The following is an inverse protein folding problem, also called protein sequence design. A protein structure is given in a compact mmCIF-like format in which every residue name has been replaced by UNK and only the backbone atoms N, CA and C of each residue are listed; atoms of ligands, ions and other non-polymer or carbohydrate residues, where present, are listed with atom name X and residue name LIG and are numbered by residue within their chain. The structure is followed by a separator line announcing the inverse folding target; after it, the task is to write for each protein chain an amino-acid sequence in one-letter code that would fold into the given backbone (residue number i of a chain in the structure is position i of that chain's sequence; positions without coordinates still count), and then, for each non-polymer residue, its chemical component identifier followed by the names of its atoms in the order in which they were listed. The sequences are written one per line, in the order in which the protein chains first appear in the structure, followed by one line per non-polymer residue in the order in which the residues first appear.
data_IF_182954218376
#
_entry.id   IF_182954218376
#
_cell.length_a   1.000
_cell.length_b   1.000
_cell.length_c   1.000
_cell.angle_alpha   90.00
_cell.angle_beta   90.00
_cell.angle_gamma   90.00
#
_symmetry.space_group_name_H-M   'P 1'
#
loop_
_entity.id
_entity.type
_entity.pdbx_description
1 polymer ?
#
# COMPACT_ATOMS: atom_id res chain seq x y z
N UNK A 1 6.34 24.83 1.99
CA UNK A 1 6.07 23.52 2.34
C UNK A 1 5.93 22.51 1.54
N UNK A 2 6.80 21.13 1.33
CA UNK A 2 7.02 20.25 0.59
C UNK A 2 6.02 19.62 0.22
N UNK A 3 5.01 19.33 -0.62
CA UNK A 3 3.89 17.95 0.04
C UNK A 3 4.52 16.89 0.09
N UNK A 4 4.83 15.80 0.95
CA UNK A 4 5.09 14.94 0.96
C UNK A 4 4.24 13.52 0.50
N UNK A 5 4.40 13.24 -0.93
CA UNK A 5 3.43 12.47 -1.59
C UNK A 5 3.23 10.97 -0.93
N UNK A 6 2.05 11.00 -0.45
CA UNK A 6 1.50 9.88 0.17
C UNK A 6 1.30 8.85 -0.69
N UNK A 7 2.03 7.58 0.04
CA UNK A 7 2.26 6.50 -1.21
C UNK A 7 0.94 6.24 -1.18
N UNK A 8 0.49 5.59 -2.35
CA UNK A 8 -0.39 5.05 -2.53
C UNK A 8 -0.86 3.27 -1.71
N UNK A 9 -1.84 4.09 -0.66
CA UNK A 9 -2.19 2.83 0.47
C UNK A 9 -2.89 2.08 -0.32
N UNK A 10 -2.69 0.86 -0.42
CA UNK A 10 -3.08 -0.64 -1.53
C UNK A 10 -3.84 -1.44 -0.33
N UNK A 11 -5.45 -1.87 -0.17
CA UNK A 11 -5.93 -2.68 0.93
C UNK A 11 -5.62 -4.04 -0.04
N UNK A 12 -5.41 -5.13 1.14
CA UNK A 12 -5.23 -6.46 0.54
C UNK A 12 -6.06 -7.58 1.50
N UNK A 13 -6.73 -7.97 1.59
CA UNK A 13 -6.96 -9.23 1.90
C UNK A 13 -6.23 -10.40 2.23
N UNK A 14 -5.78 -11.00 3.20
CA UNK A 14 -5.11 -11.98 3.56
C UNK A 14 -5.80 -13.59 4.38
N UNK A 15 -5.85 -14.69 3.89
CA UNK A 15 -6.43 -15.24 4.94
C UNK A 15 -4.82 -16.25 5.84
N UNK A 16 -5.31 -16.09 7.08
CA UNK A 16 -4.21 -16.78 7.95
C UNK A 16 -4.84 -17.73 8.64
N UNK A 17 -4.41 -18.87 9.05
CA UNK A 17 -4.76 -19.76 10.58
C UNK A 17 -4.87 -18.75 11.29
N UNK A 18 -5.59 -19.65 11.95
CA UNK A 18 -6.01 -19.04 13.48
C UNK A 18 -5.04 -19.37 14.48
N UNK A 19 -4.15 -19.68 14.66
CA UNK A 19 -2.74 -19.22 15.86
C UNK A 19 -1.65 -18.26 15.25
N UNK A 20 -1.86 -17.72 13.83
CA UNK A 20 -1.31 -16.38 13.34
C UNK A 20 -1.93 -15.25 13.45
N UNK A 21 -2.76 -15.34 13.87
CA UNK A 21 -4.01 -14.62 14.31
C UNK A 21 -3.80 -14.17 15.70
N UNK A 22 -3.43 -15.30 16.59
CA UNK A 22 -3.38 -15.21 17.73
C UNK A 22 -2.05 -14.13 18.26
N UNK A 23 -1.03 -14.44 17.07
CA UNK A 23 0.30 -13.91 17.58
C UNK A 23 0.09 -12.68 17.30
N UNK A 24 -0.80 -12.38 16.00
CA UNK A 24 -1.15 -10.77 15.90
C UNK A 24 -1.43 -10.10 16.38
N UNK A 25 -3.08 -10.90 17.53
CA UNK A 25 -3.20 -9.88 18.67
C UNK A 25 -2.13 -9.13 19.92
N UNK A 26 -1.31 -10.31 19.91
CA UNK A 26 -0.56 -10.46 20.62
C UNK A 26 0.36 -8.98 20.66
N UNK A 27 0.93 -9.11 19.00
CA UNK A 27 1.77 -8.03 18.32
C UNK A 27 1.54 -6.49 18.69
N UNK A 28 -0.19 -6.48 18.12
CA UNK A 28 -1.06 -5.25 18.34
C UNK A 28 -0.77 -4.47 20.24
N UNK A 29 -1.08 -5.65 20.97
CA UNK A 29 -1.38 -5.18 21.98
C UNK A 29 0.33 -4.63 22.68
N UNK A 30 1.13 -5.30 22.05
CA UNK A 30 3.03 -5.62 22.36
C UNK A 30 2.90 -3.65 21.79
N UNK A 31 2.56 -3.17 20.56
CA UNK A 31 2.32 -2.33 19.94
C UNK A 31 1.78 -0.54 20.94
N UNK A 32 0.79 -0.92 21.29
CA UNK A 32 -0.19 -0.48 21.79
C UNK A 32 0.36 0.26 23.54
N UNK A 33 1.21 -0.68 23.86
CA UNK A 33 1.85 -0.38 24.93
C UNK A 33 3.36 0.31 24.98
N UNK A 34 3.78 -0.12 23.61
CA UNK A 34 4.88 1.03 23.28
C UNK A 34 5.14 2.14 22.67
N UNK A 35 3.87 2.49 22.17
CA UNK A 35 3.33 3.57 21.55
C UNK A 35 1.94 4.24 22.12
N UNK A 36 1.63 4.44 23.55
CA UNK A 36 0.65 5.41 24.11
C UNK A 36 -0.06 6.13 23.19
N UNK A 37 -1.12 6.30 22.65
CA UNK A 37 -1.90 6.96 22.18
C UNK A 37 -1.94 7.02 21.28
N UNK A 38 -1.43 6.11 20.17
CA UNK A 38 -1.47 5.29 19.07
C UNK A 38 -2.59 4.22 18.64
N UNK A 39 -3.52 4.27 18.12
CA UNK A 39 -4.31 3.29 18.27
C UNK A 39 -3.64 1.85 16.73
N UNK A 40 -3.26 1.17 17.54
CA UNK A 40 -2.50 0.16 17.08
C UNK A 40 -3.25 -0.35 16.45
N UNK A 41 -3.72 -1.05 14.91
CA UNK A 41 -4.00 -2.03 14.59
C UNK A 41 -3.64 -3.00 14.04
N UNK A 42 -4.26 -4.33 13.41
CA UNK A 42 -3.95 -5.34 12.57
C UNK A 42 -2.78 -5.36 11.83
N UNK A 43 -3.29 -4.15 10.96
CA UNK A 43 -2.56 -4.25 9.78
C UNK A 43 -1.36 -3.18 9.68
N UNK A 44 -1.16 -2.67 11.49
CA UNK A 44 0.02 -1.99 11.44
C UNK A 44 0.88 -2.98 11.96
N UNK A 45 0.12 -3.90 12.46
CA UNK A 45 1.12 -4.64 13.00
C UNK A 45 2.24 -5.68 12.07
N UNK A 46 1.23 -6.18 10.81
CA UNK A 46 1.24 -6.64 9.63
C UNK A 46 2.25 -5.81 9.09
N UNK A 47 2.22 -4.65 8.74
CA UNK A 47 3.23 -3.77 8.20
C UNK A 47 4.92 -3.86 8.94
N UNK A 48 4.74 -3.77 10.49
CA UNK A 48 5.76 -3.76 10.91
C UNK A 48 6.67 -5.61 11.14
N UNK A 49 5.48 -6.37 10.98
CA UNK A 49 6.54 -7.63 11.12
C UNK A 49 6.61 -7.83 9.22
N UNK A 50 6.23 -7.63 8.42
CA UNK A 50 7.09 -7.51 7.36
C UNK A 50 8.26 -6.25 6.73
N UNK A 51 7.92 -5.37 7.65
CA UNK A 51 9.58 -4.60 8.06
C UNK A 51 10.64 -5.14 8.38
N UNK A 52 10.37 -5.77 9.73
CA UNK A 52 11.04 -6.52 10.48
C UNK A 52 12.01 -7.85 9.17
N UNK A 53 10.44 -8.41 8.65
CA UNK A 53 11.17 -9.79 7.84
C UNK A 53 12.21 -9.21 6.58
N UNK A 54 11.70 -7.86 6.11
CA UNK A 54 12.25 -7.36 5.15
C UNK A 54 13.81 -6.56 5.40
N UNK A 55 14.11 -6.16 6.86
CA UNK A 55 14.80 -5.86 7.47
C UNK A 55 16.09 -7.62 7.34
N UNK A 56 15.60 -8.41 7.47
CA UNK A 56 16.12 -9.82 8.06
C UNK A 56 16.35 -10.32 6.66
N UNK A 57 15.48 -10.17 5.75
CA UNK A 57 15.24 -11.03 3.94
C UNK A 57 15.76 -9.78 3.57
N UNK A 58 17.01 -9.31 3.18
CA UNK A 58 17.27 -8.46 2.62
C UNK A 58 17.07 -8.40 0.79
N UNK A 59 16.00 -7.90 0.75
CA UNK A 59 14.78 -8.03 -0.17
C UNK A 59 15.29 -6.91 -1.66
N UNK A 60 16.49 -6.82 -1.89
CA UNK A 60 17.18 -6.14 -3.27
C UNK A 60 16.88 -7.05 -4.02
N UNK A 61 16.48 -8.47 -3.87
CA UNK A 61 16.20 -9.41 -4.36
C UNK A 61 14.74 -9.57 -5.23
N UNK A 62 14.18 -9.13 -4.41
CA UNK A 62 12.02 -9.18 -4.67
C UNK A 62 11.55 -7.49 -5.21
N UNK A 63 12.42 -6.77 -4.36
CA UNK A 63 12.06 -5.35 -5.14
C UNK A 63 12.82 -4.97 -5.93
N UNK A 64 12.64 -5.12 -7.35
CA UNK A 64 13.62 -4.49 -8.36
C UNK A 64 12.18 -3.32 -8.95
N UNK A 65 12.08 -2.35 -7.79
CA UNK A 65 11.47 -1.39 -8.50
C UNK A 65 11.68 -1.16 -9.99
N UNK A 66 10.70 -1.33 -10.41
CA UNK A 66 10.79 -1.36 -11.97
C UNK A 66 10.25 0.38 -12.30
N UNK A 67 11.53 0.87 -12.80
CA UNK A 67 11.13 2.48 -13.00
C UNK A 67 10.34 2.03 -14.31
N UNK A 68 9.35 2.35 -14.39
CA UNK A 68 8.57 2.21 -15.41
C UNK A 68 9.01 3.38 -16.54
N UNK A 69 9.52 3.14 -17.65
CA UNK A 69 9.42 4.60 -18.39
C UNK A 69 8.00 5.22 -18.50
N UNK A 70 8.36 6.40 -19.23
CA UNK A 70 7.01 7.27 -19.82
C UNK A 70 5.90 6.50 -20.24
N UNK A 71 6.52 5.85 -21.47
CA UNK A 71 6.17 5.10 -22.26
C UNK A 71 4.86 3.86 -21.79
N UNK A 72 5.25 3.49 -20.46
CA UNK A 72 5.11 2.11 -19.67
C UNK A 72 3.83 2.94 -19.38
N UNK A 73 4.50 3.97 -18.64
CA UNK A 73 3.25 4.45 -17.82
C UNK A 73 1.56 4.91 -18.69
N UNK A 74 1.72 5.57 -20.12
CA UNK A 74 0.95 5.73 -20.50
C UNK A 74 0.45 4.48 -21.20
N UNK A 75 0.68 3.27 -21.70
CA UNK A 75 0.04 1.83 -21.43
C UNK A 75 -1.24 2.07 -20.64
N UNK A 76 -0.72 1.93 -19.36
CA UNK A 76 -1.78 1.83 -18.35
C UNK A 76 -3.18 2.64 -17.73
N UNK A 77 -2.99 3.88 -18.46
CA UNK A 77 -3.97 5.02 -18.33
C UNK A 77 -4.85 4.83 -19.42
N UNK A 78 -4.52 4.12 -20.92
CA UNK A 78 -5.24 3.76 -21.80
C UNK A 78 -6.43 2.90 -21.37
N UNK A 79 -6.22 1.52 -20.30
CA UNK A 79 -6.47 1.12 -20.45
C UNK A 79 -8.01 0.84 -19.12
N UNK A 80 -8.05 2.12 -18.48
CA UNK A 80 -8.53 2.29 -17.10
C UNK A 80 -9.71 3.13 -17.41
N UNK A 81 -10.39 4.08 -18.90
CA UNK A 81 -11.34 4.88 -18.85
C UNK A 81 -12.43 4.70 -19.67
N UNK A 82 -13.53 4.12 -19.69
CA UNK A 82 -14.17 3.50 -20.92
C UNK A 82 -14.66 4.83 -21.66
N UNK A 83 -14.76 4.85 -22.88
CA UNK A 83 -14.43 5.73 -24.19
C UNK A 83 -15.67 6.91 -23.55
N UNK A 84 -16.93 6.61 -23.35
CA UNK A 84 -17.67 7.12 -22.51
C UNK A 84 -17.39 8.32 -21.78
N UNK A 85 -16.98 7.95 -20.77
CA UNK A 85 -16.18 8.31 -19.66
C UNK A 85 -15.04 9.40 -20.09
N UNK A 86 -14.28 9.47 -20.69
CA UNK A 86 -13.49 10.55 -21.34
C UNK A 86 -14.05 11.57 -22.23
N UNK A 87 -14.95 11.24 -23.16
CA UNK A 87 -15.95 12.03 -23.79
C UNK A 87 -16.63 12.89 -23.12
N UNK A 88 -17.18 12.74 -21.81
CA UNK A 88 -17.69 13.41 -20.98
C UNK A 88 -17.09 14.55 -20.11
N UNK A 89 -15.68 14.09 -19.54
CA UNK A 89 -14.72 14.62 -19.46
C UNK A 89 -14.13 16.03 -20.17
N UNK A 90 -13.84 15.39 -21.46
CA UNK A 90 -13.72 16.87 -22.27
C UNK A 90 -14.52 18.08 -22.86
N UNK A 91 -15.45 17.51 -22.69
CA UNK A 91 -16.92 18.21 -22.54
C UNK A 91 -16.95 19.27 -21.93
N UNK A 92 -16.45 18.71 -20.50
CA UNK A 92 -16.59 19.79 -18.97
C UNK A 92 -15.54 20.68 -18.78
N UNK A 93 -14.49 20.63 -19.44
CA UNK A 93 -13.26 20.69 -19.30
C UNK A 93 -12.74 22.00 -20.18
N UNK A 94 -13.15 21.85 -21.62
CA UNK A 94 -13.73 23.15 -22.61
C UNK A 94 -14.12 23.95 -22.37
N UNK A 95 -13.57 24.94 -21.56
CA UNK A 95 -14.27 26.58 -21.63
C UNK A 95 -12.66 26.98 -21.85
#
# INVERSE_FOLDING_TARGET
MPRRALEPTTTITVRLPLPLIDVLDQEVNRLRQETPGLNATRADAVRYLISLGKARLDMSAFYDPRIYSDAEIAKFEEDKIPAKTRSWLEKRYKR
#
